data_IF_770587219134
#
_entry.id   IF_770587219134
#
_cell.length_a   1.000
_cell.length_b   1.000
_cell.length_c   1.000
_cell.angle_alpha   90.00
_cell.angle_beta   90.00
_cell.angle_gamma   90.00
#
_symmetry.space_group_name_H-M   'P 1'
#
loop_
_entity.id
_entity.type
_entity.pdbx_description
1 polymer ?
#
# COMPACT_ATOMS: atom_id res chain seq x y z
N UNK A 1 29.03 9.15 21.47
CA UNK A 1 27.03 8.49 20.75
C UNK A 1 26.63 9.34 21.34
N UNK A 2 25.94 10.42 20.19
CA UNK A 2 25.34 12.09 20.36
C UNK A 2 24.13 11.49 19.63
N UNK A 3 22.87 10.69 21.07
CA UNK A 3 21.69 10.39 20.50
C UNK A 3 21.24 11.89 20.21
N UNK A 4 20.48 12.17 18.67
CA UNK A 4 19.97 12.69 17.83
C UNK A 4 18.32 12.73 17.98
N UNK A 5 17.60 13.63 18.88
CA UNK A 5 15.81 13.35 19.04
C UNK A 5 15.54 14.68 17.69
N UNK A 6 14.86 13.96 17.04
CA UNK A 6 14.24 14.53 16.32
C UNK A 6 12.60 14.50 16.69
N UNK A 7 12.11 15.99 16.79
CA UNK A 7 10.56 16.28 17.05
C UNK A 7 9.99 16.79 15.91
N UNK A 8 9.01 15.92 15.33
CA UNK A 8 8.39 16.03 14.41
C UNK A 8 6.93 16.99 14.62
N UNK A 9 6.48 17.93 13.94
CA UNK A 9 5.64 18.75 14.40
C UNK A 9 4.09 18.35 13.40
N UNK A 10 3.39 17.51 13.24
CA UNK A 10 2.42 17.30 12.31
C UNK A 10 1.33 18.29 12.74
N UNK A 11 0.90 19.36 11.21
CA UNK A 11 -0.36 20.16 11.14
C UNK A 11 -1.26 19.58 10.67
N UNK A 12 -2.42 18.65 10.59
CA UNK A 12 -3.53 18.65 10.04
C UNK A 12 -4.91 19.41 10.09
N UNK A 13 -5.07 20.03 8.62
CA UNK A 13 -6.61 21.07 8.49
C UNK A 13 -6.96 20.04 7.66
N UNK A 14 -7.97 19.21 8.23
CA UNK A 14 -9.10 18.47 7.75
C UNK A 14 -10.40 19.39 7.26
N UNK A 15 -10.55 19.37 6.40
CA UNK A 15 -11.69 20.63 5.63
C UNK A 15 -12.51 19.14 5.24
N UNK A 16 -13.73 18.89 5.56
CA UNK A 16 -14.49 17.88 5.33
C UNK A 16 -15.66 18.69 4.67
N UNK A 17 -16.26 18.63 3.48
CA UNK A 17 -17.08 19.28 2.86
C UNK A 17 -18.10 18.05 2.88
N UNK A 18 -19.35 17.98 3.92
CA UNK A 18 -20.36 17.06 3.58
C UNK A 18 -21.42 17.60 3.25
N UNK A 19 -21.42 17.00 1.36
CA UNK A 19 -23.08 16.94 0.78
C UNK A 19 -23.97 16.27 1.40
N UNK A 20 -24.82 17.28 2.08
CA UNK A 20 -25.96 16.36 2.96
C UNK A 20 -26.94 16.48 1.56
N UNK A 21 -27.13 15.43 1.28
CA UNK A 21 -28.15 15.19 0.00
C UNK A 21 -29.12 13.95 0.80
N UNK A 22 -29.86 14.04 1.12
CA UNK A 22 -31.00 12.63 1.32
C UNK A 22 -31.31 11.95 0.49
N UNK A 23 -30.99 10.22 0.86
CA UNK A 23 -31.43 9.12 0.61
C UNK A 23 -31.99 9.09 -1.06
N UNK A 24 -31.45 7.94 -1.76
CA UNK A 24 -31.39 6.98 -2.38
C UNK A 24 -30.74 6.20 -2.30
N UNK A 25 -30.85 4.64 -1.78
CA UNK A 25 -29.95 3.74 -0.97
C UNK A 25 -29.25 3.00 -2.55
N UNK A 26 -29.33 3.68 -3.83
CA UNK A 26 -28.99 2.88 -5.42
C UNK A 26 -28.18 4.37 -5.66
N UNK A 27 -27.95 5.18 -5.02
CA UNK A 27 -27.16 6.26 -5.86
C UNK A 27 -25.75 6.29 -6.16
N UNK A 28 -24.84 6.70 -6.89
CA UNK A 28 -23.19 6.79 -6.69
C UNK A 28 -22.85 7.66 -5.15
N UNK A 29 -22.35 6.86 -4.50
CA UNK A 29 -22.03 7.83 -3.71
C UNK A 29 -20.33 8.38 -3.93
N UNK A 30 -20.03 9.85 -4.23
CA UNK A 30 -18.72 9.90 -4.52
C UNK A 30 -18.35 11.05 -3.58
N UNK A 31 -17.22 10.42 -2.84
CA UNK A 31 -16.54 11.56 -1.61
C UNK A 31 -14.72 11.23 -2.02
N UNK A 32 -14.43 12.03 -1.39
CA UNK A 32 -12.69 11.72 -1.07
C UNK A 32 -12.15 12.97 -0.31
N UNK A 33 -11.12 12.74 -0.44
CA UNK A 33 -10.26 13.87 0.85
C UNK A 33 -8.91 14.80 -0.40
N UNK A 34 -8.85 15.82 0.30
CA UNK A 34 -7.62 16.55 -0.24
C UNK A 34 -6.45 16.95 0.80
N UNK A 35 -5.51 16.33 0.90
CA UNK A 35 -4.56 16.01 2.16
C UNK A 35 -3.14 16.96 1.49
N UNK A 36 -2.70 18.17 2.58
CA UNK A 36 -1.33 18.65 2.35
C UNK A 36 -0.74 18.09 3.20
N UNK A 37 0.18 17.93 2.82
CA UNK A 37 1.71 17.19 4.04
C UNK A 37 2.96 18.16 3.24
N UNK A 38 3.44 19.18 4.27
CA UNK A 38 4.78 20.06 4.00
C UNK A 38 5.14 19.32 5.35
N UNK A 39 7.09 19.15 4.71
CA UNK A 39 8.21 18.99 5.95
C UNK A 39 9.03 20.02 5.80
N UNK A 40 9.63 20.26 6.96
CA UNK A 40 10.72 21.04 6.85
C UNK A 40 12.12 20.82 8.19
N UNK A 41 13.35 20.39 7.57
CA UNK A 41 13.78 20.23 8.45
C UNK A 41 14.27 21.44 9.46
N UNK A 42 14.04 21.29 10.90
CA UNK A 42 14.46 22.19 11.48
C UNK A 42 16.03 22.87 11.55
N UNK A 43 17.28 22.15 11.13
CA UNK A 43 18.40 22.38 11.09
C UNK A 43 18.50 22.13 9.57
N UNK A 44 19.61 22.68 8.82
CA UNK A 44 20.08 22.78 7.41
C UNK A 44 19.04 23.84 7.07
N UNK A 45 19.42 25.38 7.30
CA UNK A 45 18.35 26.09 7.16
C UNK A 45 16.71 26.27 6.91
N UNK A 46 16.19 25.20 7.07
CA UNK A 46 15.07 25.02 7.13
C UNK A 46 14.30 24.33 6.07
N UNK A 47 15.34 23.37 5.20
CA UNK A 47 15.08 23.11 3.75
C UNK A 47 13.76 22.05 3.94
N UNK A 48 13.30 22.24 2.55
CA UNK A 48 11.96 20.92 2.69
C UNK A 48 12.65 19.76 2.65
N UNK A 49 11.91 19.15 3.84
CA UNK A 49 12.37 17.33 3.33
C UNK A 49 11.47 16.76 2.64
N UNK A 50 9.76 17.39 2.67
CA UNK A 50 8.57 16.59 2.10
C UNK A 50 7.76 17.55 1.45
N UNK A 51 7.00 17.31 0.48
CA UNK A 51 5.83 17.83 0.33
C UNK A 51 4.83 16.72 -0.60
N UNK A 52 3.84 16.84 0.11
CA UNK A 52 2.73 16.03 -0.73
C UNK A 52 1.60 17.17 -1.11
N UNK A 53 0.72 16.63 -2.14
CA UNK A 53 -0.43 17.46 -2.12
C UNK A 53 -1.08 16.24 -2.90
N UNK A 54 -2.33 15.22 -2.09
CA UNK A 54 -2.89 14.28 -2.77
C UNK A 54 -4.54 14.46 -2.84
N UNK A 55 -4.95 14.48 -3.94
CA UNK A 55 -6.43 14.76 -4.03
C UNK A 55 -6.83 13.06 -4.39
N UNK A 56 -7.99 12.17 -2.98
CA UNK A 56 -8.53 10.83 -3.19
C UNK A 56 -9.72 11.04 -3.43
N UNK A 57 -9.78 10.08 -4.52
CA UNK A 57 -11.57 10.37 -5.01
C UNK A 57 -12.17 8.75 -4.81
N UNK A 58 -13.05 8.61 -3.93
CA UNK A 58 -14.18 7.35 -3.60
C UNK A 58 -15.50 7.29 -4.70
N UNK A 59 -15.41 6.30 -4.98
CA UNK A 59 -16.41 5.84 -6.00
C UNK A 59 -17.03 4.89 -5.19
N UNK A 60 -18.54 4.87 -4.66
CA UNK A 60 -18.86 3.81 -3.82
C UNK A 60 -20.79 3.56 -4.46
N UNK A 61 -21.02 2.96 -5.17
CA UNK A 61 -22.15 2.44 -5.84
C UNK A 61 -22.35 0.67 -5.75
N UNK A 62 -23.86 1.20 -4.86
CA UNK A 62 -24.89 -0.62 -4.92
C UNK A 62 -25.02 -0.48 -6.90
N UNK A 63 -25.03 -1.63 -7.11
CA UNK A 63 -25.71 -1.81 -8.17
C UNK A 63 -26.48 -2.54 -8.87
N UNK A 64 -26.86 -3.71 -7.73
CA UNK A 64 -28.01 -4.57 -7.54
C UNK A 64 -28.09 -4.75 -5.88
N UNK A 65 -29.14 -5.19 -5.42
CA UNK A 65 -29.05 -5.37 -4.10
C UNK A 65 -28.29 -6.58 -3.79
N UNK A 66 -27.82 -7.42 -4.18
CA UNK A 66 -26.65 -7.86 -3.64
C UNK A 66 -24.80 -7.54 -3.90
N UNK A 67 -25.42 -6.48 -4.86
CA UNK A 67 -23.94 -6.38 -5.56
C UNK A 67 -23.50 -5.27 -5.34
N UNK A 68 -21.88 -4.72 -5.12
CA UNK A 68 -21.30 -2.93 -4.89
C UNK A 68 -20.15 -3.03 -5.44
N UNK A 69 -19.84 -1.83 -6.47
CA UNK A 69 -18.79 -1.44 -7.16
C UNK A 69 -18.01 -0.35 -5.92
N UNK A 70 -16.82 -0.76 -5.49
CA UNK A 70 -16.12 0.77 -4.91
C UNK A 70 -14.74 0.68 -6.06
N UNK A 71 -13.99 2.02 -6.00
CA UNK A 71 -13.31 2.48 -6.24
C UNK A 71 -12.84 3.84 -5.41
N UNK A 72 -11.08 3.36 -5.40
CA UNK A 72 -10.70 4.95 -4.67
C UNK A 72 -9.41 5.32 -5.86
N UNK A 73 -9.18 6.53 -5.84
CA UNK A 73 -8.30 6.80 -6.73
C UNK A 73 -7.37 8.06 -6.52
N UNK A 74 -5.76 7.94 -6.03
CA UNK A 74 -5.35 9.14 -5.90
C UNK A 74 -4.62 9.44 -6.92
N UNK A 75 -4.91 11.11 -7.21
CA UNK A 75 -4.01 12.07 -7.91
C UNK A 75 -3.48 13.17 -6.48
N UNK A 76 -1.39 12.70 -7.17
CA UNK A 76 -0.83 12.91 -6.16
C UNK A 76 0.51 13.71 -6.50
N UNK A 77 0.94 15.14 -6.26
CA UNK A 77 2.13 15.05 -6.37
C UNK A 77 2.96 14.74 -5.17
N UNK A 78 4.13 14.30 -4.91
CA UNK A 78 4.34 13.64 -4.00
C UNK A 78 6.19 13.43 -3.91
N UNK A 79 7.06 13.97 -2.96
CA UNK A 79 8.07 14.23 -2.78
C UNK A 79 8.88 15.80 -3.44
N UNK A 80 9.97 16.13 -3.66
CA UNK A 80 10.51 17.00 -3.63
C UNK A 80 11.14 16.52 -5.45
N UNK A 81 11.31 17.52 -6.56
CA UNK A 81 12.04 17.12 -7.65
C UNK A 81 13.03 17.15 -7.34
N UNK A 82 13.41 15.88 -8.32
CA UNK A 82 15.23 15.89 -7.95
C UNK A 82 16.25 15.29 -8.97
N UNK A 83 15.88 17.28 -9.62
CA UNK A 83 16.91 16.85 -10.67
C UNK A 83 18.62 16.97 -10.48
N UNK A 84 19.19 16.42 -11.04
CA UNK A 84 20.63 16.32 -10.51
C UNK A 84 21.49 16.55 -11.38
N UNK A 85 20.84 15.98 -12.79
CA UNK A 85 21.47 16.08 -14.36
C UNK A 85 20.65 16.86 -15.10
N UNK A 86 21.32 17.52 -16.11
CA UNK A 86 20.63 17.88 -17.48
C UNK A 86 19.65 16.84 -18.10
N UNK A 87 19.67 15.72 -18.10
CA UNK A 87 18.95 14.89 -19.08
C UNK A 87 17.45 14.78 -17.66
N UNK A 88 17.46 14.70 -16.60
CA UNK A 88 16.10 14.79 -15.53
C UNK A 88 15.25 15.77 -16.63
N UNK A 89 15.63 17.00 -16.88
CA UNK A 89 15.32 17.63 -17.30
C UNK A 89 14.20 17.45 -18.53
N UNK A 90 13.93 16.27 -19.07
CA UNK A 90 13.67 15.73 -20.09
C UNK A 90 12.49 14.82 -19.70
N UNK A 91 12.68 14.14 -18.24
CA UNK A 91 11.68 13.04 -17.64
C UNK A 91 10.53 14.42 -16.91
N UNK A 92 9.93 14.01 -17.33
CA UNK A 92 8.32 15.13 -16.39
C UNK A 92 8.22 14.66 -15.28
N UNK A 93 8.17 13.29 -15.06
CA UNK A 93 7.77 12.65 -13.87
C UNK A 93 9.10 13.19 -12.59
N UNK A 94 10.19 13.00 -13.32
CA UNK A 94 11.22 13.35 -11.95
C UNK A 94 11.29 15.73 -11.78
N UNK A 95 10.95 16.23 -12.76
CA UNK A 95 10.44 17.66 -12.85
C UNK A 95 9.62 17.93 -11.86
N UNK A 96 8.19 17.01 -12.51
CA UNK A 96 6.90 17.32 -11.52
C UNK A 96 6.54 16.10 -11.22
N UNK A 97 7.10 15.50 -9.86
CA UNK A 97 6.75 14.30 -9.45
C UNK A 97 5.15 14.21 -9.44
N UNK A 98 4.26 14.92 -10.45
CA UNK A 98 2.55 13.50 -10.09
C UNK A 98 2.65 12.28 -10.28
N UNK A 99 1.70 11.71 -9.49
CA UNK A 99 0.75 10.84 -10.04
C UNK A 99 -0.23 10.59 -9.92
N UNK A 100 -1.02 9.36 -10.50
CA UNK A 100 -2.11 8.84 -10.61
C UNK A 100 -1.85 7.29 -9.74
N UNK A 101 -2.95 7.51 -8.93
CA UNK A 101 -2.97 5.90 -8.24
C UNK A 101 -3.61 5.16 -8.13
N UNK A 102 -4.52 3.85 -8.72
CA UNK A 102 -5.90 3.19 -8.64
C UNK A 102 -5.21 2.31 -6.98
N UNK A 103 -6.06 3.29 -6.23
CA UNK A 103 -5.63 2.27 -4.71
C UNK A 103 -6.58 0.93 -4.02
N UNK A 104 -7.85 1.23 -4.52
CA UNK A 104 -9.11 0.33 -5.01
C UNK A 104 -9.81 0.39 -6.04
N UNK A 105 -10.60 -0.82 -6.55
CA UNK A 105 -10.80 -0.88 -7.66
C UNK A 105 -11.79 -2.23 -7.65
N UNK A 106 -12.97 -2.44 -7.31
CA UNK A 106 -13.42 -4.07 -6.87
C UNK A 106 -15.02 -4.18 -6.92
N UNK A 107 -15.47 -5.34 -7.64
CA UNK A 107 -16.82 -5.38 -7.52
C UNK A 107 -17.44 -6.64 -6.59
N UNK A 108 -17.82 -6.35 -5.46
CA UNK A 108 -18.45 -6.76 -4.59
C UNK A 108 -19.71 -7.76 -5.00
N UNK A 109 -19.83 -9.13 -4.52
CA UNK A 109 -20.91 -10.05 -4.69
C UNK A 109 -21.47 -10.69 -3.77
N UNK A 110 -22.18 -10.14 -2.77
CA UNK A 110 -22.78 -11.18 -1.40
C UNK A 110 -23.56 -11.55 -1.79
N UNK A 111 -23.57 -13.25 -1.21
CA UNK A 111 -24.46 -14.60 -1.49
C UNK A 111 -24.01 -15.21 -2.96
N UNK A 112 -23.07 -15.15 -3.90
CA UNK A 112 -22.12 -15.52 -4.79
C UNK A 112 -22.52 -17.19 -4.92
N UNK A 113 -23.33 -17.40 -5.44
CA UNK A 113 -23.25 -19.16 -5.39
C UNK A 113 -24.38 -19.82 -4.08
N UNK A 114 -24.44 -19.10 -2.98
CA UNK A 114 -25.13 -19.28 -1.94
C UNK A 114 -25.13 -18.32 -0.93
N UNK A 115 -26.41 -18.63 0.18
CA UNK A 115 -26.63 -16.42 0.80
C UNK A 115 -25.36 -16.66 1.44
N UNK A 116 -24.57 -17.65 2.03
CA UNK A 116 -23.20 -17.92 3.25
C UNK A 116 -21.78 -17.27 2.49
N UNK A 117 -21.59 -17.18 1.48
CA UNK A 117 -20.90 -17.28 0.20
C UNK A 117 -20.55 -15.94 -0.25
N UNK A 118 -19.75 -14.79 -0.05
CA UNK A 118 -19.34 -13.71 -0.41
C UNK A 118 -18.21 -13.56 -1.51
N UNK A 119 -18.39 -13.09 -2.72
CA UNK A 119 -17.24 -12.62 -3.31
C UNK A 119 -16.70 -11.53 -3.90
N UNK A 120 -14.91 -11.20 -3.72
CA UNK A 120 -15.07 -9.77 -4.14
C UNK A 120 -13.59 -10.26 -4.73
N UNK A 121 -13.99 -9.41 -6.49
CA UNK A 121 -13.39 -9.49 -7.33
C UNK A 121 -12.36 -8.23 -8.09
N UNK A 122 -11.31 -7.89 -7.91
CA UNK A 122 -10.59 -6.54 -8.54
C UNK A 122 -9.34 -6.22 -7.27
N UNK A 123 -8.91 -5.01 -7.43
CA UNK A 123 -8.20 -4.19 -6.68
C UNK A 123 -8.41 -4.35 -5.38
N UNK A 124 -7.79 -4.57 -4.28
CA UNK A 124 -8.76 -4.48 -2.66
C UNK A 124 -7.85 -4.27 -2.14
N UNK A 125 -7.90 -3.47 -1.22
CA UNK A 125 -6.85 -3.89 0.32
C UNK A 125 -7.72 -5.09 1.15
N UNK A 126 -6.67 -6.08 1.50
CA UNK A 126 -7.43 -7.49 1.86
C UNK A 126 -7.17 -6.87 3.35
N UNK A 127 -7.90 -7.13 4.18
CA UNK A 127 -7.83 -7.74 5.64
C UNK A 127 -7.69 -8.81 6.22
N UNK A 128 -6.67 -9.07 6.45
CA UNK A 128 -5.43 -10.23 6.68
C UNK A 128 -4.97 -9.61 8.32
N UNK A 129 -6.06 -11.12 9.43
CA UNK A 129 -5.21 -10.92 10.42
C UNK A 129 -6.14 -9.68 11.37
N UNK A 130 -6.00 -9.73 12.11
CA UNK A 130 -6.76 -9.33 13.47
C UNK A 130 -6.74 -8.00 14.19
N UNK A 131 -4.41 -7.52 13.77
CA UNK A 131 -4.48 -6.88 14.56
C UNK A 131 -4.19 -5.41 13.30
N UNK A 132 -4.58 -4.13 13.90
CA UNK A 132 -4.64 -2.94 13.15
C UNK A 132 -3.00 -2.60 12.13
N UNK A 133 -2.97 -1.17 12.62
CA UNK A 133 -1.77 -0.74 11.71
C UNK A 133 -0.42 -1.89 11.72
N UNK A 134 0.16 -2.22 12.99
CA UNK A 134 1.17 -3.05 12.39
C UNK A 134 0.84 -4.54 12.65
N UNK A 135 0.27 -5.11 11.57
CA UNK A 135 -0.31 -6.27 11.24
C UNK A 135 1.06 -7.31 10.40
N UNK A 136 1.68 -8.33 11.58
CA UNK A 136 2.53 -9.08 10.81
C UNK A 136 2.22 -10.24 9.86
N UNK A 137 0.39 -10.34 9.87
CA UNK A 137 0.07 -11.74 9.25
C UNK A 137 -0.34 -10.92 7.74
N UNK A 138 -0.30 -9.75 7.72
CA UNK A 138 -0.99 -8.91 6.54
C UNK A 138 0.32 -8.74 5.18
N UNK A 139 0.49 -9.99 4.61
CA UNK A 139 1.29 -10.55 3.89
C UNK A 139 0.78 -10.55 2.28
N UNK A 140 -0.56 -10.29 2.35
CA UNK A 140 -1.33 -9.89 0.86
C UNK A 140 -1.22 -8.73 0.05
N UNK A 141 -0.94 -7.82 1.38
CA UNK A 141 -0.99 -6.73 0.35
C UNK A 141 0.17 -6.29 0.31
N UNK A 142 0.84 -5.25 -0.77
CA UNK A 142 2.43 -4.79 -1.25
C UNK A 142 2.05 -3.75 0.18
N UNK A 143 3.20 -3.78 0.25
CA UNK A 143 3.72 -2.04 1.53
C UNK A 143 3.80 -1.12 0.37
N UNK A 144 3.36 0.26 0.94
CA UNK A 144 3.64 1.79 0.51
C UNK A 144 4.56 2.13 1.43
N UNK A 145 5.84 2.23 1.29
CA UNK A 145 6.95 2.94 2.05
C UNK A 145 7.47 4.07 1.79
N UNK A 146 7.03 4.43 0.95
CA UNK A 146 7.38 6.15 -0.33
C UNK A 146 7.43 6.64 0.92
N UNK A 147 6.23 7.46 2.50
CA UNK A 147 6.44 7.54 3.06
C UNK A 147 6.76 6.72 4.08
N UNK A 148 8.14 6.88 4.97
CA UNK A 148 8.40 5.59 5.63
C UNK A 148 7.96 6.25 7.19
N UNK A 149 7.78 7.48 7.42
CA UNK A 149 7.09 7.93 8.77
C UNK A 149 5.51 7.57 8.80
N UNK A 150 4.63 7.74 7.68
CA UNK A 150 3.47 6.77 7.63
C UNK A 150 3.15 5.12 7.77
N UNK A 151 3.38 4.96 8.90
CA UNK A 151 3.79 3.42 9.34
C UNK A 151 2.78 2.61 8.76
N UNK A 152 2.55 1.72 8.48
CA UNK A 152 1.49 0.38 8.34
C UNK A 152 0.93 0.80 6.90
N UNK A 153 1.09 1.69 5.69
CA UNK A 153 0.69 1.75 4.98
C UNK A 153 0.63 0.09 3.98
N UNK A 154 -0.11 0.14 3.34
CA UNK A 154 -0.22 -0.40 2.26
C UNK A 154 -1.16 -0.19 0.88
N UNK A 155 -0.57 -1.50 -0.15
CA UNK A 155 -1.66 -0.81 -1.40
C UNK A 155 -2.98 -2.19 -1.41
N UNK A 156 -3.70 -2.11 -2.51
CA UNK A 156 -4.65 -2.88 -2.63
C UNK A 156 -3.90 -4.09 -3.80
N UNK A 157 -4.76 -5.41 -3.88
CA UNK A 157 -3.59 -6.09 -4.20
C UNK A 157 -4.96 -6.19 -5.67
N UNK A 158 -4.94 -6.88 -6.79
CA UNK A 158 -5.27 -7.32 -7.69
C UNK A 158 -5.47 -9.02 -7.19
N UNK A 159 -7.28 -8.92 -6.92
CA UNK A 159 -7.46 -10.39 -6.29
C UNK A 159 -9.06 -10.88 -6.80
N UNK A 160 -9.13 -12.36 -6.43
CA UNK A 160 -10.02 -12.80 -6.20
C UNK A 160 -10.27 -12.98 -4.55
N UNK A 161 -11.24 -13.45 -3.39
CA UNK A 161 -11.34 -13.01 -2.60
C UNK A 161 -13.02 -13.71 -2.45
N UNK A 162 -12.81 -15.12 -1.66
CA UNK A 162 -14.03 -15.48 -1.22
C UNK A 162 -14.08 -15.72 0.12
N UNK A 163 -15.59 -15.38 0.62
CA UNK A 163 -15.60 -15.31 2.36
C UNK A 163 -16.74 -16.26 2.54
N UNK A 164 -16.66 -17.30 2.95
CA UNK A 164 -17.64 -18.62 3.35
C UNK A 164 -17.52 -18.21 4.88
N UNK A 165 -19.61 -18.06 5.28
CA UNK A 165 -19.36 -17.93 6.80
C UNK A 165 -20.13 -19.03 6.96
N UNK A 166 -19.66 -19.79 7.75
CA UNK A 166 -20.29 -21.23 8.37
C UNK A 166 -21.37 -21.22 9.37
N UNK A 167 -21.45 -19.95 10.23
CA UNK A 167 -21.85 -19.43 10.87
C UNK A 167 -22.09 -17.80 10.94
N UNK A 168 -22.30 -17.49 12.49
CA UNK A 168 -22.37 -15.95 12.97
C UNK A 168 -20.70 -15.77 13.54
N UNK A 169 -20.54 -16.99 14.26
CA UNK A 169 -19.15 -17.39 15.24
C UNK A 169 -17.75 -17.78 14.17
N UNK A 170 -17.92 -18.49 12.75
CA UNK A 170 -17.14 -19.16 12.09
C UNK A 170 -16.74 -19.14 10.55
N UNK A 171 -15.92 -18.48 10.14
CA UNK A 171 -15.90 -18.15 8.65
C UNK A 171 -14.47 -18.66 8.32
N UNK A 172 -14.43 -19.07 6.58
CA UNK A 172 -13.48 -19.01 6.24
C UNK A 172 -13.50 -18.49 4.61
N UNK A 173 -11.95 -17.95 4.95
CA UNK A 173 -11.77 -16.88 3.54
C UNK A 173 -10.60 -17.55 2.76
N UNK A 174 -10.94 -17.57 1.40
CA UNK A 174 -10.09 -18.07 0.77
C UNK A 174 -9.63 -16.83 -0.19
N UNK A 175 -7.95 -16.73 -0.67
CA UNK A 175 -8.00 -15.47 -1.47
C UNK A 175 -6.89 -16.28 -2.45
N UNK A 176 -6.86 -15.19 -3.33
CA UNK A 176 -5.95 -15.73 -4.71
C UNK A 176 -5.34 -14.58 -5.63
N UNK A 177 -4.33 -14.05 -5.81
CA UNK A 177 -3.45 -12.72 -6.18
C UNK A 177 -2.91 -13.23 -7.26
N UNK A 178 -3.66 -13.01 -8.95
CA UNK A 178 -2.89 -13.88 -9.81
C UNK A 178 -1.39 -13.47 -10.27
N UNK A 179 -0.99 -12.51 -9.98
CA UNK A 179 0.20 -11.47 -10.29
C UNK A 179 0.85 -10.53 -9.27
N UNK A 180 2.35 -11.01 -9.30
CA UNK A 180 3.26 -10.69 -7.65
C UNK A 180 3.16 -9.15 -7.78
N UNK A 181 3.04 -8.18 -7.30
CA UNK A 181 3.26 -6.45 -6.58
C UNK A 181 4.41 -6.39 -5.74
N UNK A 182 5.53 -5.87 -6.23
CA UNK A 182 6.42 -5.44 -5.08
C UNK A 182 6.26 -4.28 -4.06
N UNK A 183 6.51 -4.39 -3.00
CA UNK A 183 6.69 -2.90 -2.30
C UNK A 183 6.96 -1.58 -2.97
N UNK A 184 7.24 -0.47 -2.25
CA UNK A 184 6.97 0.67 -2.99
C UNK A 184 8.30 1.15 -2.47
N UNK A 185 9.39 1.50 -2.16
CA UNK A 185 10.42 1.43 -1.38
C UNK A 185 10.33 3.07 -1.12
N UNK A 186 11.14 3.64 0.38
CA UNK A 186 10.94 4.61 1.01
C UNK A 186 11.37 6.00 -0.40
N UNK A 187 11.05 7.32 -0.34
CA UNK A 187 11.73 7.92 -0.82
C UNK A 187 11.92 9.38 -0.33
N UNK A 188 12.78 10.49 -1.19
CA UNK A 188 13.28 11.73 -0.46
C UNK A 188 14.43 11.42 0.35
N UNK A 189 14.40 12.40 1.66
CA UNK A 189 15.13 12.30 2.87
C UNK A 189 15.12 10.51 3.47
N UNK A 190 14.63 9.86 3.30
CA UNK A 190 14.47 8.43 3.60
C UNK A 190 14.75 7.60 2.67
N UNK A 191 14.76 8.14 1.64
CA UNK A 191 15.20 6.87 0.59
C UNK A 191 16.34 5.75 0.60
N UNK A 192 17.59 6.24 1.62
CA UNK A 192 18.39 5.10 1.82
C UNK A 192 18.04 4.63 3.62
N UNK A 193 16.59 4.67 4.10
CA UNK A 193 16.51 4.49 5.31
C UNK A 193 16.60 2.47 5.27
N UNK A 194 16.04 1.99 4.30
CA UNK A 194 15.76 0.78 4.40
C UNK A 194 17.30 0.07 3.54
N UNK A 195 17.96 0.81 2.94
CA UNK A 195 19.00 0.37 2.11
C UNK A 195 20.48 1.01 2.81
N UNK A 196 20.83 0.79 3.62
CA UNK A 196 22.23 1.27 4.69
C UNK A 196 23.58 1.26 3.11
N UNK A 197 23.80 2.53 3.13
CA UNK A 197 25.12 2.71 2.72
C UNK A 197 26.33 1.56 3.05
N UNK A 198 27.23 1.17 2.15
CA UNK A 198 28.20 -0.22 2.27
C UNK A 198 29.49 1.07 2.60
N UNK A 199 30.29 0.60 3.61
CA UNK A 199 31.18 1.30 3.99
C UNK A 199 31.94 0.64 3.64
N UNK A 200 33.26 1.53 3.25
CA UNK A 200 34.10 0.43 2.45
C UNK A 200 35.24 0.70 3.76
N UNK A 201 35.66 -0.68 3.42
CA UNK A 201 37.42 -0.52 4.40
C UNK A 201 38.33 0.14 3.61
N UNK A 202 39.24 0.57 5.11
CA UNK A 202 40.38 1.52 5.02
C UNK A 202 41.06 0.81 3.38
N UNK A 203 40.96 2.54 2.89
CA UNK A 203 42.33 2.09 1.38
C UNK A 203 41.40 1.34 0.34
N UNK A 204 40.14 1.29 0.26
CA UNK A 204 39.16 0.93 -0.45
C UNK A 204 38.62 1.78 -1.33
N UNK A 205 38.04 2.03 -2.53
CA UNK A 205 37.51 3.22 -3.28
C UNK A 205 36.41 2.05 -4.08
N UNK A 206 34.94 2.66 -3.70
CA UNK A 206 33.70 2.36 -4.69
C UNK A 206 34.57 3.16 -5.85
N UNK A 207 34.50 1.93 -7.23
CA UNK A 207 34.42 2.62 -8.44
C UNK A 207 33.16 2.41 -9.19
N UNK A 208 32.44 1.57 -8.92
CA UNK A 208 31.09 1.44 -9.27
C UNK A 208 30.28 0.56 -8.80
N UNK A 209 28.89 1.11 -8.51
CA UNK A 209 27.89 0.02 -8.27
C UNK A 209 26.53 -0.19 -9.28
N UNK A 210 26.30 -1.34 -9.05
CA UNK A 210 25.43 -2.05 -10.21
C UNK A 210 24.54 -3.21 -9.64
N UNK A 211 23.30 -2.81 -9.08
CA UNK A 211 21.90 -4.18 -9.44
C UNK A 211 21.39 -4.49 -10.19
N UNK A 212 20.57 -5.55 -9.95
CA UNK A 212 19.32 -6.01 -10.77
C UNK A 212 18.32 -6.82 -10.01
N UNK A 213 17.55 -6.67 -10.23
CA UNK A 213 16.07 -6.74 -9.53
C UNK A 213 15.41 -8.11 -10.48
N UNK A 214 15.54 -9.29 -9.90
CA UNK A 214 14.84 -10.83 -9.86
C UNK A 214 13.42 -10.44 -9.88
N UNK A 215 13.17 -10.34 -10.42
CA UNK A 215 11.07 -10.21 -10.37
C UNK A 215 10.51 -11.79 -10.96
N UNK A 216 9.66 -12.56 -10.08
CA UNK A 216 8.93 -13.47 -11.09
C UNK A 216 8.86 -13.03 -11.94
N UNK A 217 8.46 -14.14 -13.32
CA UNK A 217 7.97 -14.25 -14.37
C UNK A 217 5.98 -13.83 -14.03
N UNK A 218 5.45 -13.34 -15.25
CA UNK A 218 4.43 -12.56 -15.02
C UNK A 218 3.49 -13.94 -15.47
N UNK A 219 3.18 -14.75 -14.88
CA UNK A 219 2.35 -15.88 -15.13
C UNK A 219 1.99 -16.55 -13.54
N UNK A 220 0.71 -17.05 -13.85
CA UNK A 220 0.24 -17.91 -12.63
C UNK A 220 1.05 -18.80 -11.74
N UNK A 221 1.77 -19.60 -12.26
CA UNK A 221 2.89 -20.25 -11.64
C UNK A 221 3.91 -19.76 -11.12
N UNK A 222 4.82 -19.15 -11.62
CA UNK A 222 5.83 -17.95 -10.70
C UNK A 222 5.47 -16.37 -9.83
N UNK A 223 4.18 -15.95 -10.31
CA UNK A 223 3.52 -14.91 -9.65
C UNK A 223 2.75 -15.12 -8.54
N UNK A 224 1.81 -16.36 -8.33
CA UNK A 224 0.68 -15.86 -7.95
C UNK A 224 0.46 -16.29 -6.33
N UNK A 225 -0.04 -15.64 -5.90
CA UNK A 225 -0.09 -15.84 -4.06
C UNK A 225 -1.56 -16.57 -3.85
N UNK A 226 -1.76 -17.47 -2.59
CA UNK A 226 -2.80 -18.04 -2.28
C UNK A 226 -2.82 -17.80 -0.80
N UNK A 227 -3.46 -17.37 -0.10
CA UNK A 227 -4.00 -17.49 1.04
C UNK A 227 -5.27 -18.37 1.48
N UNK A 228 -5.11 -19.03 2.55
CA UNK A 228 -5.83 -19.19 3.42
C UNK A 228 -6.57 -18.85 4.82
N UNK A 229 -7.34 -18.92 5.26
CA UNK A 229 -7.88 -18.23 6.91
C UNK A 229 -9.01 -18.65 7.36
N UNK A 230 -9.01 -19.28 8.20
CA UNK A 230 -9.73 -19.24 9.51
C UNK A 230 -9.90 -18.73 10.48
N UNK A 231 -11.49 -18.02 10.66
CA UNK A 231 -11.54 -17.14 12.13
C UNK A 231 -12.58 -17.88 12.72
N UNK A 232 -12.18 -17.86 14.18
CA UNK A 232 -13.88 -18.12 14.96
C UNK A 232 -13.62 -17.02 16.16
N UNK A 233 -15.10 -17.00 16.54
CA UNK A 233 -14.99 -16.38 18.40
C UNK A 233 -15.90 -17.40 18.49
N UNK A 234 -15.38 -17.64 19.81
CA UNK A 234 -15.54 -18.69 21.16
C UNK A 234 -15.05 -18.75 22.57
N UNK A 235 -16.25 -18.80 23.09
CA UNK A 235 -16.67 -18.49 24.32
C UNK A 235 -15.58 -17.04 25.44
N UNK A 236 -16.01 -15.96 24.56
CA UNK A 236 -15.31 -14.62 24.77
C UNK A 236 -13.68 -14.45 24.03
N UNK A 237 -13.28 -15.42 23.13
CA UNK A 237 -12.12 -15.29 22.22
C UNK A 237 -12.68 -15.40 20.90
N UNK A 238 -11.79 -14.55 20.43
CA UNK A 238 -11.51 -14.11 19.04
C UNK A 238 -10.28 -15.36 18.51
N UNK A 239 -10.16 -15.93 17.29
CA UNK A 239 -8.68 -16.33 16.80
C UNK A 239 -9.00 -16.55 15.82
N UNK A 240 -7.60 -16.58 14.85
CA UNK A 240 -7.59 -17.15 13.53
C UNK A 240 -6.70 -17.78 13.30
N UNK A 241 -6.37 -18.89 12.32
CA UNK A 241 -5.27 -19.48 11.63
C UNK A 241 -5.43 -19.40 10.20
N UNK A 242 -4.00 -18.75 9.69
CA UNK A 242 -4.04 -18.30 8.09
C UNK A 242 -2.46 -19.19 7.77
N UNK A 243 -2.66 -19.19 6.34
CA UNK A 243 -1.92 -19.47 6.02
C UNK A 243 -1.49 -18.83 4.42
N UNK A 244 -0.63 -18.27 4.20
CA UNK A 244 0.08 -17.92 2.53
C UNK A 244 1.24 -18.45 2.36
N UNK A 245 0.67 -18.52 0.75
CA UNK A 245 2.07 -19.32 -0.18
C UNK A 245 1.76 -18.22 -1.19
N UNK A 246 3.40 -17.61 -0.99
CA UNK A 246 3.44 -16.37 -1.83
C UNK A 246 4.63 -15.82 -1.97
N UNK A 247 5.10 -14.79 -2.12
CA UNK A 247 6.42 -14.11 -2.39
C UNK A 247 6.21 -12.86 -1.38
N UNK A 248 7.51 -12.57 -0.48
CA UNK A 248 7.50 -11.67 0.12
C UNK A 248 7.58 -10.27 -0.85
N UNK A 249 6.83 -8.93 -0.44
CA UNK A 249 6.84 -7.77 -1.25
C UNK A 249 8.40 -6.88 -0.87
N UNK A 250 8.97 -7.60 0.20
CA UNK A 250 10.37 -6.69 0.26
C UNK A 250 11.45 -7.64 0.02
N UNK A 251 12.60 -6.47 -1.24
CA UNK A 251 13.20 -6.93 -1.74
C UNK A 251 14.24 -7.29 -0.79
N UNK A 252 15.28 -8.41 -1.21
CA UNK A 252 16.49 -8.82 -0.23
C UNK A 252 17.71 -9.21 -1.33
N UNK A 253 19.04 -9.01 -0.77
CA UNK A 253 20.10 -9.17 -1.55
C UNK A 253 20.17 -10.55 -0.96
N UNK A 254 20.01 -11.34 -3.02
CA UNK A 254 20.53 -12.54 -2.80
C UNK A 254 21.86 -13.05 -3.50
N UNK A 255 22.59 -12.50 -4.24
CA UNK A 255 23.85 -12.17 -4.73
C UNK A 255 24.38 -11.33 -4.25
N UNK A 256 25.96 -11.20 -3.69
CA UNK A 256 26.71 -10.10 -3.83
C UNK A 256 27.93 -10.31 -4.59
N UNK A 257 28.43 -9.41 -5.45
CA UNK A 257 29.98 -9.84 -6.24
C UNK A 257 30.93 -8.83 -6.02
N UNK A 258 31.85 -8.51 -5.49
CA UNK A 258 32.58 -7.68 -5.13
C UNK A 258 33.86 -7.52 -6.47
N UNK A 259 34.27 -6.73 -7.25
CA UNK A 259 35.35 -6.98 -8.31
C UNK A 259 36.34 -6.19 -8.11
#
# INVERSE_FOLDING_TARGET
MKIKTYLVTIALIAVFSNSINAQDENNLKLSGELLTDQRLLLKDNNAWAWNENRLSLKLDKQVFSESKFYSEVWLRNIGLPNTVKSADLYNKGIVDPYNLEIREAYVQLNGFLTPTLDLTIGRQQIVWGTADKLNPTNNLNPYDLEDILDFGRKRGSDAINLQYYINNDFSLQGIFVPFFQPANMPVGIFANALNPSMDMPQGMVLKSFSDTLMMPKYNLGESSTAGLRFKGFAKGVDFSVSYVWGYDGLPYSSKNILT
#
